data_IF_573769232507
#
_entry.id   IF_573769232507
#
_cell.length_a   1.000
_cell.length_b   1.000
_cell.length_c   1.000
_cell.angle_alpha   90.00
_cell.angle_beta   90.00
_cell.angle_gamma   90.00
#
_symmetry.space_group_name_H-M   'P 1'
#
loop_
_entity.id
_entity.type
_entity.pdbx_description
1 polymer ?
#
# COMPACT_ATOMS: atom_id res chain seq x y z
N UNK A 1 -32.78 -10.25 -23.32
CA UNK A 1 -33.18 -8.76 -24.35
C UNK A 1 -33.41 -7.93 -23.64
N UNK A 2 -32.73 -6.76 -23.33
CA UNK A 2 -31.46 -5.99 -23.74
C UNK A 2 -30.76 -5.21 -22.82
N UNK A 3 -29.36 -5.53 -23.41
CA UNK A 3 -28.35 -5.01 -22.91
C UNK A 3 -28.65 -3.51 -22.99
N UNK A 4 -28.61 -2.62 -21.79
CA UNK A 4 -28.09 -0.92 -21.72
C UNK A 4 -26.66 -0.89 -21.98
N UNK A 5 -26.11 -0.77 -22.81
CA UNK A 5 -25.06 -0.79 -23.77
C UNK A 5 -23.80 0.43 -23.11
N UNK A 6 -22.59 0.17 -22.74
CA UNK A 6 -21.53 -0.05 -22.56
C UNK A 6 -21.54 1.15 -23.35
N UNK A 7 -21.48 1.36 -24.02
CA UNK A 7 -21.60 2.80 -25.40
C UNK A 7 -21.86 4.43 -25.52
N UNK A 8 -22.80 4.26 -24.75
CA UNK A 8 -23.25 5.43 -24.18
C UNK A 8 -22.84 6.33 -23.15
N UNK A 9 -22.14 5.76 -22.46
CA UNK A 9 -20.50 6.26 -21.50
C UNK A 9 -19.26 6.73 -22.06
N UNK A 10 -18.80 5.82 -23.37
CA UNK A 10 -17.93 6.13 -23.85
C UNK A 10 -17.64 7.22 -25.22
N UNK A 11 -18.75 7.38 -25.58
CA UNK A 11 -19.03 8.35 -26.65
C UNK A 11 -19.57 9.84 -25.18
N UNK A 12 -19.40 9.74 -24.43
CA UNK A 12 -19.78 10.89 -23.46
C UNK A 12 -17.84 11.45 -22.92
N UNK A 13 -17.30 10.32 -22.32
CA UNK A 13 -16.37 10.21 -22.38
C UNK A 13 -15.09 11.18 -23.20
N UNK A 14 -15.57 10.41 -24.27
CA UNK A 14 -14.37 10.45 -25.99
C UNK A 14 -15.02 12.20 -26.12
N UNK A 15 -16.06 12.93 -26.01
CA UNK A 15 -16.63 13.84 -26.54
C UNK A 15 -15.70 15.16 -25.30
N UNK A 16 -15.93 14.61 -24.08
CA UNK A 16 -15.54 15.01 -23.00
C UNK A 16 -13.97 15.54 -22.83
N UNK A 17 -13.03 14.10 -23.60
CA UNK A 17 -11.85 14.52 -23.54
C UNK A 17 -11.44 15.02 -25.16
N UNK A 18 -12.37 15.34 -25.72
CA UNK A 18 -11.72 16.37 -26.96
C UNK A 18 -11.81 17.88 -26.53
N UNK A 19 -13.31 18.24 -25.63
CA UNK A 19 -13.05 19.66 -25.75
C UNK A 19 -12.20 20.02 -24.79
N UNK A 20 -11.67 19.63 -24.01
CA UNK A 20 -10.84 19.77 -22.70
C UNK A 20 -9.47 19.98 -23.44
N UNK A 21 -8.70 18.69 -24.38
CA UNK A 21 -7.70 19.06 -24.97
C UNK A 21 -7.75 20.82 -25.85
N UNK A 22 -8.86 20.84 -26.39
CA UNK A 22 -8.88 22.09 -27.55
C UNK A 22 -8.81 23.22 -26.65
N UNK A 23 -8.83 23.53 -24.96
CA UNK A 23 -7.98 24.65 -24.22
C UNK A 23 -7.14 24.56 -23.53
N UNK A 24 -6.09 23.97 -24.55
CA UNK A 24 -4.61 23.65 -24.23
C UNK A 24 -3.64 24.37 -24.97
N UNK A 25 -4.65 24.84 -26.31
CA UNK A 25 -4.15 25.19 -27.83
C UNK A 25 -4.69 26.76 -27.84
N UNK A 26 -3.54 27.68 -27.46
CA UNK A 26 -3.74 29.05 -28.09
C UNK A 26 -3.55 29.14 -29.25
N UNK A 27 -3.32 29.19 -30.36
CA UNK A 27 -2.33 29.09 -31.57
C UNK A 27 -1.34 30.38 -31.54
N UNK A 28 -0.19 30.29 -31.41
CA UNK A 28 1.37 31.06 -31.50
C UNK A 28 2.54 30.36 -31.21
N UNK A 29 3.42 29.81 -32.04
CA UNK A 29 4.60 29.23 -31.68
C UNK A 29 4.78 27.83 -30.97
N UNK A 30 4.47 26.79 -31.99
CA UNK A 30 4.64 25.70 -32.00
C UNK A 30 5.93 25.51 -32.01
N UNK A 31 6.64 25.18 -30.96
CA UNK A 31 8.44 24.34 -30.92
C UNK A 31 8.36 23.11 -30.46
N UNK A 32 9.43 22.27 -30.60
CA UNK A 32 9.62 20.91 -30.61
C UNK A 32 9.41 20.68 -28.95
N UNK A 33 9.61 21.61 -27.52
CA UNK A 33 9.06 21.06 -26.60
C UNK A 33 8.05 20.73 -25.84
N UNK A 34 7.05 20.36 -26.59
CA UNK A 34 5.58 20.50 -26.52
C UNK A 34 5.55 18.49 -26.23
N UNK A 35 6.23 17.80 -26.98
CA UNK A 35 6.37 16.24 -26.68
C UNK A 35 6.44 15.89 -25.35
N UNK A 36 7.44 16.50 -24.27
CA UNK A 36 7.62 16.38 -22.55
C UNK A 36 6.53 16.88 -21.90
N UNK A 37 5.88 17.94 -22.32
CA UNK A 37 5.18 18.48 -21.56
C UNK A 37 3.44 17.68 -21.51
N UNK A 38 3.26 17.01 -22.99
CA UNK A 38 2.40 16.26 -23.41
C UNK A 38 2.16 14.64 -22.75
N UNK A 39 3.35 14.37 -22.41
CA UNK A 39 3.42 13.00 -21.48
C UNK A 39 3.71 13.14 -20.08
N UNK A 40 3.62 14.15 -19.92
CA UNK A 40 3.84 14.76 -18.13
C UNK A 40 2.33 14.69 -18.35
N UNK A 41 1.55 15.46 -18.69
CA UNK A 41 -0.28 15.40 -18.53
C UNK A 41 -0.48 14.23 -18.29
N UNK A 42 -0.11 13.16 -19.11
CA UNK A 42 -0.72 11.85 -19.28
C UNK A 42 -0.50 11.38 -18.13
N UNK A 43 0.87 11.42 -17.94
CA UNK A 43 1.31 10.74 -16.74
C UNK A 43 0.41 11.31 -15.44
N UNK A 44 0.08 12.88 -15.07
CA UNK A 44 -0.47 12.94 -14.07
C UNK A 44 -2.21 12.55 -14.05
N UNK A 45 -2.71 12.07 -15.08
CA UNK A 45 -3.89 11.92 -15.52
C UNK A 45 -4.44 10.16 -14.74
N UNK A 46 -3.30 9.64 -14.61
CA UNK A 46 -3.26 8.17 -14.55
C UNK A 46 -2.85 8.34 -12.72
N UNK A 47 -2.36 8.97 -12.74
CA UNK A 47 -2.22 8.91 -10.93
C UNK A 47 -2.48 9.17 -10.34
N UNK A 48 -4.01 9.97 -10.52
CA UNK A 48 -5.49 10.20 -9.76
C UNK A 48 -6.15 9.03 -9.78
N UNK A 49 -6.67 7.81 -10.90
CA UNK A 49 -7.12 6.61 -10.75
C UNK A 49 -6.16 5.61 -10.13
N UNK A 50 -5.30 5.57 -9.90
CA UNK A 50 -4.32 4.62 -8.69
C UNK A 50 -3.41 5.46 -7.80
N UNK A 51 -3.69 5.51 -6.39
CA UNK A 51 -3.13 6.30 -5.24
C UNK A 51 -1.67 5.54 -4.58
N UNK A 52 -0.66 5.35 -6.07
CA UNK A 52 0.45 5.05 -6.30
C UNK A 52 1.41 6.40 -5.44
N UNK A 53 1.81 6.54 -4.13
CA UNK A 53 2.29 7.09 -3.56
C UNK A 53 3.34 6.93 -4.02
N UNK A 54 4.43 8.34 -4.29
CA UNK A 54 5.35 8.68 -4.99
C UNK A 54 6.35 7.91 -5.26
N UNK A 55 6.59 7.75 -6.52
CA UNK A 55 7.41 6.64 -7.24
C UNK A 55 9.30 7.05 -6.81
N UNK A 56 9.58 6.88 -5.77
CA UNK A 56 11.35 6.95 -5.31
C UNK A 56 12.28 6.77 -6.36
N UNK A 57 12.97 7.15 -6.63
CA UNK A 57 13.88 7.24 -8.03
C UNK A 57 13.81 8.05 -8.93
N UNK A 58 14.43 7.87 -10.01
CA UNK A 58 14.88 8.34 -11.49
C UNK A 58 13.93 8.41 -11.82
N UNK A 59 13.62 9.29 -12.93
CA UNK A 59 11.78 8.88 -13.50
C UNK A 59 12.44 8.54 -15.25
N UNK A 60 13.94 8.22 -15.55
CA UNK A 60 14.44 7.21 -16.44
C UNK A 60 16.00 6.28 -16.27
N UNK A 61 16.18 5.39 -16.67
CA UNK A 61 17.32 4.81 -16.89
C UNK A 61 17.57 4.19 -17.79
N UNK A 62 18.81 4.90 -18.26
CA UNK A 62 19.71 4.86 -19.61
C UNK A 62 20.31 3.55 -19.90
N UNK A 63 20.04 2.64 -20.61
CA UNK A 63 21.17 1.50 -20.47
C UNK A 63 21.43 1.89 -22.42
N UNK A 64 22.56 1.89 -22.39
CA UNK A 64 23.70 2.36 -23.94
C UNK A 64 23.10 0.73 -24.74
N UNK A 65 22.38 0.70 -25.91
CA UNK A 65 22.14 0.20 -26.38
C UNK A 65 23.32 -0.23 -27.49
N UNK A 66 23.29 -1.20 -28.47
CA UNK A 66 23.86 -1.15 -29.96
C UNK A 66 25.69 -0.77 -29.97
N UNK A 67 26.24 -0.90 -29.30
CA UNK A 67 27.37 -0.34 -28.96
C UNK A 67 28.14 -0.64 -29.73
N UNK A 68 28.44 -1.44 -31.12
CA UNK A 68 29.33 -1.97 -31.85
C UNK A 68 29.41 -0.76 -32.58
N UNK A 69 30.79 -1.01 -33.33
CA UNK A 69 31.26 0.04 -34.63
C UNK A 69 31.04 -0.38 -35.45
N UNK A 70 30.91 0.98 -36.49
CA UNK A 70 30.08 0.84 -38.08
C UNK A 70 31.25 0.06 -38.44
N UNK A 71 30.80 -0.89 -39.65
CA UNK A 71 31.87 -1.42 -40.14
C UNK A 71 31.93 -0.57 -41.62
N UNK A 72 33.77 -0.95 -42.02
CA UNK A 72 33.09 -0.03 -43.24
C UNK A 72 32.70 -0.30 -44.55
N UNK A 73 31.62 0.82 -45.19
CA UNK A 73 32.72 1.92 -45.65
C UNK A 73 32.53 3.11 -44.96
N UNK A 74 31.87 2.85 -43.65
CA UNK A 74 31.20 4.19 -42.63
C UNK A 74 32.52 4.66 -42.62
N UNK A 75 32.35 6.81 -42.72
CA UNK A 75 33.67 7.44 -42.50
C UNK A 75 33.38 7.66 -41.00
N UNK A 76 33.23 6.92 -40.30
CA UNK A 76 33.60 7.27 -38.42
C UNK A 76 33.00 5.69 -38.44
N UNK A 77 33.94 5.55 -37.49
CA UNK A 77 33.73 3.92 -36.15
C UNK A 77 32.27 3.96 -35.83
N UNK A 78 32.53 5.09 -34.50
CA UNK A 78 31.76 5.73 -33.65
C UNK A 78 30.82 7.12 -33.87
N UNK A 79 29.83 7.01 -33.48
CA UNK A 79 29.11 8.71 -33.63
C UNK A 79 29.55 9.56 -32.71
N UNK A 80 29.91 10.92 -32.73
CA UNK A 80 29.83 11.54 -31.60
C UNK A 80 28.96 11.87 -30.40
N UNK A 81 29.46 11.48 -29.14
CA UNK A 81 30.77 11.96 -28.60
C UNK A 81 31.74 10.89 -28.28
N UNK A 82 31.56 9.52 -28.59
CA UNK A 82 31.89 7.95 -28.77
C UNK A 82 33.07 7.90 -29.58
N UNK A 83 34.06 7.18 -29.04
CA UNK A 83 35.21 6.79 -29.36
C UNK A 83 35.20 4.99 -29.42
N UNK A 84 36.31 4.87 -30.49
CA UNK A 84 36.11 2.87 -30.51
C UNK A 84 36.83 2.73 -29.50
N UNK A 85 36.44 2.07 -28.65
CA UNK A 85 37.35 0.94 -27.64
C UNK A 85 37.16 -0.29 -27.62
N UNK A 86 38.14 -1.08 -27.10
CA UNK A 86 38.18 -2.31 -27.42
C UNK A 86 37.49 -2.96 -25.81
N UNK A 87 36.53 -3.76 -25.92
CA UNK A 87 35.88 -4.45 -24.77
C UNK A 87 35.61 -5.60 -25.06
N UNK A 88 36.04 -6.87 -24.36
CA UNK A 88 35.98 -8.22 -24.16
C UNK A 88 36.61 -8.76 -25.68
N UNK A 89 37.28 -7.76 -26.11
CA UNK A 89 38.13 -8.68 -27.88
C UNK A 89 37.28 -8.00 -29.07
N UNK A 90 36.34 -6.83 -28.79
CA UNK A 90 35.24 -6.55 -30.07
C UNK A 90 35.53 -4.82 -29.92
N UNK A 91 35.39 -4.42 -31.12
CA UNK A 91 35.77 -3.41 -31.08
C UNK A 91 34.26 -2.61 -30.96
N UNK A 92 34.20 -1.57 -29.79
CA UNK A 92 32.81 -1.22 -29.47
C UNK A 92 33.42 0.36 -29.46
N UNK A 93 31.97 1.13 -29.37
CA UNK A 93 32.09 2.68 -29.29
C UNK A 93 31.52 2.54 -27.28
N UNK A 94 32.46 4.07 -27.17
CA UNK A 94 32.38 4.13 -25.50
C UNK A 94 33.10 5.67 -25.22
N UNK A 95 32.72 6.26 -24.33
CA UNK A 95 33.05 5.39 -23.09
C UNK A 95 31.26 5.09 -22.38
N UNK A 96 31.16 4.32 -21.80
CA UNK A 96 29.47 3.90 -21.00
C UNK A 96 30.24 3.76 -19.53
N UNK A 97 28.89 4.22 -18.62
CA UNK A 97 29.21 3.67 -17.29
C UNK A 97 29.26 2.28 -17.27
N UNK A 98 30.01 2.09 -16.46
CA UNK A 98 30.62 0.59 -15.56
C UNK A 98 29.00 -0.03 -15.27
N UNK A 99 27.85 -0.14 -16.21
CA UNK A 99 26.81 -1.16 -16.29
C UNK A 99 26.76 -2.26 -16.81
N UNK A 100 26.28 -3.56 -16.55
CA UNK A 100 26.76 -4.41 -17.54
C UNK A 100 26.82 -4.47 -18.97
N UNK A 101 27.56 -5.12 -19.83
CA UNK A 101 27.42 -5.33 -21.22
C UNK A 101 26.18 -5.65 -21.55
N UNK A 102 25.34 -4.80 -22.48
CA UNK A 102 23.49 -4.88 -22.99
C UNK A 102 23.67 -5.64 -24.20
N UNK A 103 23.99 -7.09 -24.65
CA UNK A 103 24.00 -8.03 -25.78
C UNK A 103 22.77 -7.71 -26.68
N UNK A 104 21.48 -7.03 -26.22
CA UNK A 104 20.60 -6.58 -26.67
C UNK A 104 20.15 -5.62 -25.90
N UNK A 105 19.61 -4.42 -26.73
CA UNK A 105 18.42 -3.07 -25.79
C UNK A 105 17.97 -3.20 -24.45
N UNK A 106 17.76 -5.27 -24.11
CA UNK A 106 17.55 -5.44 -22.91
C UNK A 106 17.89 -5.22 -21.95
N UNK A 107 17.87 -4.90 -20.38
CA UNK A 107 18.16 -4.85 -19.59
C UNK A 107 18.41 -6.13 -19.16
N UNK A 108 19.04 -6.85 -18.07
CA UNK A 108 19.82 -8.19 -17.85
C UNK A 108 18.31 -8.11 -17.03
N UNK A 109 17.83 -9.26 -17.23
CA UNK A 109 16.43 -9.78 -15.77
C UNK A 109 14.91 -9.61 -16.44
N UNK A 110 14.93 -8.36 -17.67
CA UNK A 110 13.85 -6.87 -17.55
C UNK A 110 13.54 -6.23 -16.59
N UNK A 111 12.61 -5.64 -17.42
CA UNK A 111 11.82 -4.78 -15.76
C UNK A 111 10.76 -5.33 -15.57
N UNK A 112 10.17 -5.75 -14.06
CA UNK A 112 8.68 -5.80 -14.00
C UNK A 112 8.15 -4.14 -13.60
N UNK A 113 6.56 -4.45 -13.45
CA UNK A 113 6.38 -3.39 -12.85
C UNK A 113 6.19 -3.66 -11.08
N UNK A 114 5.35 -2.84 -10.27
CA UNK A 114 4.93 -2.86 -9.48
C UNK A 114 3.49 -4.18 -9.00
N UNK A 115 4.57 -4.80 -8.01
CA UNK A 115 3.28 -5.74 -7.95
C UNK A 115 1.57 -5.39 -7.46
N UNK A 116 1.00 -6.10 -8.22
CA UNK A 116 -1.06 -5.59 -7.63
C UNK A 116 -1.13 -5.95 -6.28
N UNK A 117 -2.27 -5.40 -5.82
CA UNK A 117 -2.67 -6.03 -4.44
C UNK A 117 -3.03 -7.42 -4.27
N UNK A 118 -3.05 -7.74 -3.10
CA UNK A 118 -3.41 -8.95 -3.33
C UNK A 118 -4.98 -9.54 -3.49
N UNK A 119 -5.58 -10.54 -3.50
CA UNK A 119 -7.06 -10.79 -4.10
C UNK A 119 -7.13 -12.67 -3.98
N UNK A 120 -8.10 -12.39 -3.37
CA UNK A 120 -8.57 -14.03 -2.72
C UNK A 120 -9.15 -14.54 -3.89
N UNK A 121 -8.33 -16.09 -4.44
CA UNK A 121 -8.77 -16.43 -5.73
C UNK A 121 -9.76 -17.95 -4.97
N UNK A 122 -11.12 -17.89 -5.20
CA UNK A 122 -11.79 -18.72 -4.52
C UNK A 122 -11.67 -20.14 -5.38
N UNK A 123 -10.92 -20.29 -6.57
CA UNK A 123 -10.65 -21.67 -7.38
C UNK A 123 -10.07 -22.04 -6.66
N UNK A 124 -8.83 -21.51 -6.23
CA UNK A 124 -7.27 -22.43 -5.65
C UNK A 124 -7.44 -22.11 -4.00
N UNK A 125 -8.15 -21.23 -3.58
CA UNK A 125 -8.81 -21.04 -2.27
C UNK A 125 -7.09 -20.39 -1.58
N UNK A 126 -6.29 -19.52 -2.31
CA UNK A 126 -5.60 -18.85 -1.82
C UNK A 126 -5.14 -17.15 -2.13
N UNK A 127 -4.66 -16.50 -1.73
CA UNK A 127 -4.50 -15.30 -2.69
C UNK A 127 -3.27 -15.58 -3.07
N UNK A 128 -4.11 -14.06 -4.17
CA UNK A 128 -2.71 -14.27 -5.62
C UNK A 128 -2.73 -12.53 -5.51
N UNK A 129 -1.37 -12.09 -6.60
CA UNK A 129 -1.12 -11.08 -6.56
C UNK A 129 0.01 -11.31 -8.39
N UNK A 130 -0.07 -10.19 -9.23
CA UNK A 130 0.11 -10.14 -10.33
C UNK A 130 1.23 -9.03 -10.52
N UNK A 131 2.14 -9.22 -11.36
CA UNK A 131 2.96 -7.86 -12.46
C UNK A 131 3.01 -8.28 -13.56
N UNK A 132 3.22 -7.11 -14.25
CA UNK A 132 3.31 -7.51 -15.85
C UNK A 132 5.07 -6.95 -16.66
N UNK A 133 5.43 -7.40 -17.02
CA UNK A 133 6.87 -7.30 -17.67
C UNK A 133 6.71 -6.14 -18.41
N UNK A 134 7.48 -5.25 -18.04
CA UNK A 134 7.36 -3.82 -19.12
C UNK A 134 7.99 -3.48 -20.54
N UNK A 135 9.13 -4.76 -20.37
CA UNK A 135 10.17 -4.48 -21.41
C UNK A 135 9.31 -5.67 -22.69
N UNK A 136 8.40 -6.62 -22.55
CA UNK A 136 8.17 -7.07 -24.04
C UNK A 136 7.16 -6.64 -24.99
N UNK A 137 7.32 -5.60 -24.96
CA UNK A 137 7.04 -4.62 -26.02
C UNK A 137 8.46 -4.33 -26.78
N UNK A 138 8.97 -4.27 -26.34
CA UNK A 138 10.47 -4.13 -26.69
C UNK A 138 11.27 -4.57 -26.87
N UNK A 139 10.85 -6.29 -27.14
CA UNK A 139 11.05 -7.59 -27.74
C UNK A 139 11.73 -8.02 -26.48
N UNK A 140 12.21 -7.95 -25.15
CA UNK A 140 13.30 -8.42 -24.06
C UNK A 140 12.00 -9.06 -23.02
N UNK A 141 12.60 -10.30 -22.55
CA UNK A 141 11.76 -10.63 -21.62
C UNK A 141 12.40 -11.06 -20.02
N UNK A 142 11.41 -10.88 -19.05
CA UNK A 142 11.59 -10.22 -17.76
C UNK A 142 12.03 -12.01 -17.20
N UNK A 143 12.50 -11.96 -15.83
CA UNK A 143 13.03 -13.13 -15.24
C UNK A 143 12.22 -13.51 -14.23
N UNK A 144 11.81 -14.26 -14.17
CA UNK A 144 11.16 -14.85 -12.69
C UNK A 144 9.17 -14.67 -13.06
N UNK A 145 8.61 -14.76 -12.14
CA UNK A 145 7.27 -15.33 -12.22
C UNK A 145 6.32 -13.81 -12.24
N UNK A 146 5.40 -13.97 -13.06
CA UNK A 146 4.29 -13.02 -12.95
C UNK A 146 3.22 -13.31 -12.28
N UNK A 147 3.20 -14.16 -11.50
CA UNK A 147 2.01 -14.20 -10.20
C UNK A 147 2.66 -14.74 -9.18
N UNK A 148 1.98 -14.31 -7.71
CA UNK A 148 2.92 -14.73 -6.62
C UNK A 148 1.25 -15.54 -5.78
N UNK A 149 1.32 -16.59 -4.90
CA UNK A 149 0.14 -17.12 -4.57
C UNK A 149 0.88 -17.09 -3.05
N UNK A 150 -0.47 -16.84 -2.21
CA UNK A 150 -0.12 -17.30 -0.75
C UNK A 150 -1.34 -17.77 0.24
N UNK A 151 -1.07 -18.94 1.02
CA UNK A 151 -2.39 -19.32 1.77
C UNK A 151 -2.51 -19.14 2.82
N UNK A 152 -2.13 -18.02 3.69
CA UNK A 152 -2.35 -17.36 4.68
C UNK A 152 -3.05 -15.74 4.34
N UNK A 153 -3.16 -14.95 5.38
CA UNK A 153 -3.90 -13.88 5.36
C UNK A 153 -2.27 -12.82 5.21
N UNK A 154 -2.40 -11.59 3.58
CA UNK A 154 -1.32 -11.13 3.46
C UNK A 154 -0.26 -10.01 4.34
N UNK A 155 -1.52 -9.48 5.26
CA UNK A 155 -1.30 -8.65 6.19
C UNK A 155 -0.35 -9.17 7.06
N UNK A 156 1.23 -8.04 7.56
CA UNK A 156 1.54 -8.72 8.80
C UNK A 156 0.79 -8.78 10.01
N UNK A 157 1.18 -10.28 10.78
CA UNK A 157 0.42 -10.35 12.48
C UNK A 157 0.69 -8.90 12.93
N UNK A 158 -0.49 -8.83 14.13
CA UNK A 158 -0.16 -7.92 15.13
C UNK A 158 0.89 -7.85 16.33
N UNK A 159 2.30 -6.86 16.53
CA UNK A 159 3.11 -6.99 16.85
C UNK A 159 2.51 -7.44 18.45
N UNK A 160 3.28 -8.35 19.12
CA UNK A 160 2.99 -8.82 20.57
C UNK A 160 4.56 -9.26 21.28
N UNK A 161 5.48 -8.21 20.60
CA UNK A 161 6.57 -8.61 21.50
C UNK A 161 6.41 -7.42 22.90
N UNK A 162 7.78 -7.91 23.80
CA UNK A 162 7.64 -7.84 25.48
C UNK A 162 7.26 -5.80 25.43
N UNK A 163 8.24 -5.31 24.34
CA UNK A 163 8.34 -3.85 24.55
C UNK A 163 7.08 -3.21 24.36
N UNK A 164 6.52 -3.55 22.67
CA UNK A 164 5.48 -3.07 22.45
C UNK A 164 4.43 -3.25 23.88
N UNK A 165 4.33 -4.57 24.00
CA UNK A 165 3.10 -5.11 25.44
C UNK A 165 3.23 -3.70 26.29
N UNK A 166 4.47 -3.47 26.92
CA UNK A 166 5.06 -2.61 27.76
C UNK A 166 4.45 -1.18 27.65
N UNK A 167 4.80 -0.77 26.12
CA UNK A 167 3.97 0.42 26.45
C UNK A 167 2.16 0.27 26.08
N UNK A 168 1.95 -0.58 24.99
CA UNK A 168 0.68 -0.41 25.34
C UNK A 168 -0.63 -0.29 26.43
N UNK A 169 0.35 -1.62 27.28
CA UNK A 169 -0.28 -1.77 28.79
C UNK A 169 -0.12 -0.63 29.94
N UNK A 170 1.12 0.29 29.69
CA UNK A 170 0.95 1.29 30.53
C UNK A 170 0.00 1.84 31.20
N UNK A 171 0.11 1.60 32.75
CA UNK A 171 -0.85 2.04 33.08
C UNK A 171 -1.70 1.84 33.15
N UNK A 172 -2.23 0.18 32.75
CA UNK A 172 -3.59 0.18 32.50
C UNK A 172 -3.37 -1.49 32.84
N UNK A 173 -4.59 -2.33 32.77
CA UNK A 173 -4.77 -3.71 33.14
C UNK A 173 -5.09 -4.13 31.57
N UNK A 174 -4.36 -5.15 31.35
CA UNK A 174 -5.06 -6.18 29.91
C UNK A 174 -6.03 -6.84 30.43
N UNK A 175 -7.30 -7.02 29.60
CA UNK A 175 -8.19 -7.66 29.58
C UNK A 175 -8.17 -8.93 28.16
N UNK A 176 -8.50 -10.31 28.67
CA UNK A 176 -8.31 -11.06 27.55
C UNK A 176 -9.71 -10.86 26.75
N UNK A 177 -9.32 -11.29 25.25
CA UNK A 177 -10.50 -11.66 24.55
C UNK A 177 -11.04 -12.62 24.90
N UNK A 178 -12.35 -12.65 24.53
CA UNK A 178 -12.76 -14.52 24.12
C UNK A 178 -13.17 -14.54 22.30
N UNK A 179 -13.29 -16.14 22.01
CA UNK A 179 -13.47 -16.23 21.17
C UNK A 179 -13.03 -15.50 19.86
N UNK A 180 -11.50 -15.40 20.11
CA UNK A 180 -10.80 -14.12 18.96
C UNK A 180 -10.49 -15.41 17.98
N UNK A 181 -10.97 -15.17 16.40
CA UNK A 181 -10.32 -15.65 15.38
C UNK A 181 -10.16 -14.78 14.05
N UNK A 182 -9.38 -15.72 13.14
CA UNK A 182 -9.11 -14.97 11.93
C UNK A 182 -9.71 -15.19 10.34
N UNK A 183 -10.84 -14.93 10.18
CA UNK A 183 -11.18 -15.71 8.71
C UNK A 183 -9.87 -16.08 7.69
N UNK A 184 -9.64 -17.27 7.25
CA UNK A 184 -8.80 -17.25 6.18
C UNK A 184 -8.93 -16.41 4.97
N UNK A 185 -10.21 -16.73 4.46
CA UNK A 185 -10.39 -15.91 3.12
C UNK A 185 -11.03 -15.01 3.10
N UNK A 186 -11.39 -13.84 4.32
CA UNK A 186 -11.61 -12.41 3.94
C UNK A 186 -10.29 -11.80 5.12
N UNK A 187 -9.35 -12.26 5.37
CA UNK A 187 -8.97 -11.67 6.81
C UNK A 187 -9.27 -11.06 7.65
N UNK A 188 -10.32 -10.98 7.82
CA UNK A 188 -11.04 -10.16 8.97
C UNK A 188 -10.85 -10.92 10.45
N UNK A 189 -10.21 -10.35 11.21
CA UNK A 189 -10.07 -10.50 12.56
C UNK A 189 -11.42 -10.00 13.42
N UNK A 190 -11.60 -11.13 13.90
CA UNK A 190 -12.55 -10.56 15.09
C UNK A 190 -12.67 -11.48 16.32
N UNK A 191 -12.52 -10.51 17.50
CA UNK A 191 -12.57 -11.14 19.04
C UNK A 191 -13.93 -10.98 19.56
N UNK A 192 -14.36 -11.07 20.56
CA UNK A 192 -15.36 -10.71 21.36
C UNK A 192 -14.84 -9.83 22.51
N UNK A 193 -15.23 -8.78 23.12
CA UNK A 193 -14.66 -8.28 24.52
C UNK A 193 -15.46 -8.74 25.77
N UNK A 194 -15.30 -8.63 26.80
CA UNK A 194 -15.65 -9.34 28.06
C UNK A 194 -16.38 -7.91 28.55
N UNK A 195 -17.66 -7.69 28.93
CA UNK A 195 -18.41 -7.09 28.90
C UNK A 195 -18.71 -7.34 30.81
N UNK A 196 -18.17 -8.07 31.53
CA UNK A 196 -18.28 -7.92 32.78
C UNK A 196 -17.83 -6.79 33.31
N UNK A 197 -18.54 -6.08 34.18
CA UNK A 197 -18.49 -4.45 34.75
C UNK A 197 -17.09 -4.66 35.55
N UNK A 198 -16.29 -5.55 35.50
CA UNK A 198 -14.84 -5.44 36.31
C UNK A 198 -14.07 -5.22 35.46
N UNK A 199 -14.28 -5.42 33.94
CA UNK A 199 -13.51 -5.17 32.87
C UNK A 199 -13.74 -3.72 32.26
N UNK A 200 -14.90 -3.00 32.40
CA UNK A 200 -15.15 -1.93 32.12
C UNK A 200 -14.58 -0.65 32.38
N UNK A 201 -14.12 0.25 31.87
CA UNK A 201 -13.27 1.46 31.99
C UNK A 201 -14.37 2.60 32.11
N UNK A 202 -14.22 3.69 33.01
CA UNK A 202 -14.96 4.91 32.71
C UNK A 202 -13.85 5.85 32.05
N UNK A 203 -15.20 6.11 30.74
CA UNK A 203 -14.55 7.11 29.82
C UNK A 203 -14.78 8.39 30.06
N UNK A 204 -13.38 8.93 30.34
CA UNK A 204 -13.34 10.34 30.63
C UNK A 204 -14.11 11.13 31.76
N UNK A 205 -12.80 10.85 33.37
CA UNK A 205 -13.07 11.25 34.35
C UNK A 205 -14.22 12.09 34.70
N UNK A 206 -15.19 10.85 34.95
CA UNK A 206 -16.79 11.16 35.61
C UNK A 206 -16.63 10.44 37.17
N UNK A 207 -15.79 10.36 37.70
CA UNK A 207 -15.38 9.96 39.06
C UNK A 207 -14.84 11.36 40.71
N UNK A 208 -15.60 11.41 41.35
CA UNK A 208 -15.28 11.76 42.52
C UNK A 208 -14.94 10.88 43.40
N UNK A 209 -13.63 11.12 44.37
CA UNK A 209 -12.80 10.50 44.82
C UNK A 209 -13.47 11.25 45.89
N UNK A 210 -14.63 9.98 46.58
CA UNK A 210 -14.65 10.00 47.99
C UNK A 210 -13.44 9.04 49.24
N UNK A 211 -12.86 9.86 49.81
CA UNK A 211 -12.26 9.44 50.48
C UNK A 211 -12.07 7.82 50.61
N UNK A 212 -11.11 7.16 50.89
CA UNK A 212 -10.52 5.65 51.32
C UNK A 212 -11.11 4.71 50.00
N UNK A 213 -10.27 4.55 49.39
CA UNK A 213 -9.72 3.47 48.10
C UNK A 213 -10.96 3.22 47.13
N UNK A 214 -12.39 2.97 47.45
CA UNK A 214 -12.89 2.76 46.44
C UNK A 214 -13.92 3.41 45.69
N UNK A 215 -13.05 3.27 43.86
CA UNK A 215 -14.08 4.31 42.98
C UNK A 215 -15.10 3.48 42.73
N UNK A 216 -15.91 4.52 43.05
CA UNK A 216 -17.56 4.56 42.62
C UNK A 216 -17.86 5.12 41.26
N UNK A 217 -18.06 4.75 40.15
CA UNK A 217 -19.06 5.19 39.01
C UNK A 217 -19.89 6.20 39.69
N UNK A 218 -19.84 7.63 39.42
CA UNK A 218 -21.32 8.36 39.35
C UNK A 218 -22.29 7.95 38.55
N UNK A 219 -23.64 7.58 39.11
CA UNK A 219 -24.91 7.45 38.71
C UNK A 219 -24.54 8.10 37.07
N UNK A 220 -24.78 7.25 36.71
CA UNK A 220 -24.27 7.86 34.91
C UNK A 220 -23.16 8.24 34.03
N UNK A 221 -22.06 7.84 34.58
CA UNK A 221 -21.16 7.37 34.04
C UNK A 221 -20.93 6.26 33.33
N UNK A 222 -21.04 7.07 32.06
CA UNK A 222 -20.95 5.23 31.05
C UNK A 222 -19.73 4.50 31.32
N UNK A 223 -19.91 3.41 32.31
CA UNK A 223 -18.68 2.22 31.78
C UNK A 223 -18.98 1.39 30.13
N UNK A 224 -17.47 1.38 29.89
CA UNK A 224 -17.29 0.93 28.34
C UNK A 224 -16.22 0.39 28.25
N UNK A 225 -16.09 -1.07 27.18
CA UNK A 225 -15.15 -1.58 27.08
C UNK A 225 -14.17 -0.63 26.13
N UNK A 226 -12.90 -0.60 26.23
CA UNK A 226 -12.20 0.25 25.92
C UNK A 226 -10.23 0.14 25.34
N UNK A 227 -10.14 -0.41 23.97
CA UNK A 227 -9.19 -0.63 23.36
C UNK A 227 -8.38 0.35 23.16
N UNK A 228 -6.94 0.04 23.37
CA UNK A 228 -5.83 0.49 23.04
C UNK A 228 -4.92 0.15 22.05
N UNK A 229 -4.24 0.98 20.80
CA UNK A 229 -3.41 0.48 19.47
C UNK A 229 -2.51 1.73 19.22
N UNK A 230 -1.75 1.39 18.36
CA UNK A 230 -0.86 1.46 18.21
C UNK A 230 -0.68 1.84 16.17
N UNK A 231 -0.37 2.83 15.96
CA UNK A 231 -0.28 2.80 14.66
C UNK A 231 1.17 2.62 14.01
N UNK A 232 1.13 2.36 12.63
CA UNK A 232 2.85 2.02 12.43
C UNK A 232 3.78 3.61 12.43
N UNK A 233 2.76 4.61 12.38
CA UNK A 233 3.70 5.83 11.96
C UNK A 233 4.01 6.49 13.69
N UNK A 234 3.29 5.89 14.58
CA UNK A 234 3.55 6.40 15.81
C UNK A 234 3.88 4.81 16.72
N UNK A 235 4.77 4.73 16.93
CA UNK A 235 5.34 3.52 18.22
C UNK A 235 5.73 3.38 19.54
N UNK A 236 5.58 4.85 19.91
CA UNK A 236 5.83 5.73 21.54
C UNK A 236 4.24 5.69 21.75
N UNK A 237 3.50 6.74 20.98
CA UNK A 237 2.29 6.80 21.56
C UNK A 237 1.24 5.59 21.20
N UNK A 238 -0.07 5.62 21.40
CA UNK A 238 -1.32 4.98 21.76
C UNK A 238 -2.55 5.77 21.33
N UNK A 239 -3.29 5.40 20.57
CA UNK A 239 -4.20 5.49 20.46
C UNK A 239 -5.70 4.67 21.33
N UNK A 240 -6.49 5.41 22.06
CA UNK A 240 -7.55 4.57 22.75
C UNK A 240 -9.05 4.99 22.22
N UNK A 241 -9.82 3.77 21.98
CA UNK A 241 -11.12 4.23 21.56
C UNK A 241 -12.07 3.22 22.61
N UNK A 242 -13.01 3.71 22.57
CA UNK A 242 -14.02 3.59 23.43
C UNK A 242 -15.19 2.53 22.53
N UNK A 243 -14.86 0.88 22.34
CA UNK A 243 -15.62 0.31 21.69
C UNK A 243 -16.92 -0.38 21.95
N UNK A 244 -17.53 -0.51 22.92
CA UNK A 244 -19.21 -0.49 23.62
C UNK A 244 -19.10 0.10 24.58
N UNK A 245 -20.39 0.27 25.42
CA UNK A 245 -20.82 0.45 26.95
C UNK A 245 -21.37 -0.74 27.41
N UNK A 246 -21.22 -1.00 28.16
CA UNK A 246 -20.37 -2.05 29.25
C UNK A 246 -22.31 -2.26 29.89
N UNK A 247 -23.00 -1.26 30.26
CA UNK A 247 -24.38 -1.24 30.75
C UNK A 247 -25.30 -1.49 29.58
N UNK A 248 -24.95 -1.24 28.39
CA UNK A 248 -25.88 -1.71 27.15
C UNK A 248 -25.69 -2.79 26.57
N UNK A 249 -27.03 -3.07 26.41
CA UNK A 249 -27.26 -4.56 24.93
C UNK A 249 -26.71 -4.08 23.76
N UNK A 250 -26.09 -4.67 23.00
CA UNK A 250 -25.49 -4.29 21.62
C UNK A 250 -23.72 -5.34 21.39
N UNK A 251 -24.02 -5.33 20.04
CA UNK A 251 -22.41 -6.20 19.63
C UNK A 251 -21.14 -5.56 20.39
N UNK A 252 -20.67 -6.89 21.14
CA UNK A 252 -19.41 -6.81 22.05
C UNK A 252 -18.11 -7.56 21.29
N UNK A 253 -17.85 -6.84 20.29
CA UNK A 253 -16.68 -8.04 20.07
C UNK A 253 -15.97 -6.18 18.67
N UNK A 254 -14.67 -6.65 18.65
CA UNK A 254 -14.06 -6.11 17.83
C UNK A 254 -13.58 -6.67 16.99
N UNK A 255 -13.39 -6.08 15.45
CA UNK A 255 -13.74 -5.76 14.08
C UNK A 255 -11.75 -5.39 13.75
N UNK A 256 -11.11 -6.24 13.08
CA UNK A 256 -10.21 -5.56 12.20
C UNK A 256 -9.74 -6.34 10.73
N UNK A 257 -9.59 -5.07 9.65
CA UNK A 257 -9.58 -6.64 8.27
C UNK A 257 -7.90 -5.88 7.85
N UNK A 258 -8.06 -6.65 7.55
CA UNK A 258 -6.36 -6.64 6.01
C UNK A 258 -6.69 -5.59 5.10
N UNK A 259 -5.77 -4.79 5.23
CA UNK A 259 -5.78 -3.52 3.85
C UNK A 259 -4.74 -4.43 2.84
N UNK A 260 -5.06 -5.34 1.86
CA UNK A 260 -4.01 -5.96 0.93
C UNK A 260 -3.61 -4.94 0.56
N UNK A 261 -3.67 -3.46 0.18
CA UNK A 261 -3.00 -2.19 -0.62
C UNK A 261 -1.31 -1.95 0.87
N UNK A 262 -1.84 -1.88 1.72
CA UNK A 262 -0.42 -1.22 2.91
C UNK A 262 -0.36 -2.48 3.22
N UNK A 263 -1.12 -4.36 3.34
CA UNK A 263 -0.06 -5.19 3.69
C UNK A 263 -0.10 -5.05 5.40
N UNK A 264 -1.37 -3.78 6.36
CA UNK A 264 -1.47 -3.44 7.06
C UNK A 264 -2.72 -3.67 7.63
N UNK A 265 -3.35 -4.41 9.09
CA UNK A 265 -4.53 -4.56 9.44
C UNK A 265 -4.95 -2.76 9.95
N UNK A 266 -6.27 -3.06 9.66
CA UNK A 266 -7.14 -1.88 10.08
C UNK A 266 -8.27 -1.91 10.81
N UNK A 267 -8.26 -0.88 11.89
CA UNK A 267 -9.31 -0.88 12.71
C UNK A 267 -11.06 -0.80 11.87
N UNK A 268 -11.71 -1.59 12.18
CA UNK A 268 -13.14 -1.42 11.50
C UNK A 268 -13.91 -0.02 11.45
N UNK A 269 -14.20 0.10 13.08
CA UNK A 269 -14.63 1.29 13.58
C UNK A 269 -14.02 2.61 12.62
N UNK A 270 -12.87 3.15 12.57
CA UNK A 270 -11.88 4.00 12.73
C UNK A 270 -11.25 4.26 10.99
N UNK A 271 -10.81 3.36 10.41
CA UNK A 271 -10.18 2.88 9.00
C UNK A 271 -8.67 3.03 9.69
N UNK A 272 -8.29 3.21 10.76
CA UNK A 272 -6.86 3.10 11.58
C UNK A 272 -6.37 2.14 11.28
N UNK A 273 -4.86 2.57 10.56
CA UNK A 273 -3.82 1.36 10.73
C UNK A 273 -3.48 1.24 12.24
N UNK A 274 -3.84 -0.53 12.43
CA UNK A 274 -2.86 -0.95 13.93
C UNK A 274 -1.83 -1.68 13.94
N UNK A 275 -0.71 -1.60 14.05
CA UNK A 275 0.61 -1.99 14.20
C UNK A 275 0.21 -3.37 15.60
N UNK A 276 -0.21 -2.97 16.69
CA UNK A 276 -0.38 -3.11 17.81
C UNK A 276 -1.58 -2.92 18.71
N UNK A 277 -1.95 -3.78 19.60
CA UNK A 277 -3.41 -3.39 19.77
C UNK A 277 -3.75 -4.12 21.17
N UNK A 278 -4.53 -3.65 22.33
CA UNK A 278 -4.68 -4.44 23.41
C UNK A 278 -6.28 -4.34 23.96
N UNK A 279 -6.92 -4.94 24.44
CA UNK A 279 -8.31 -4.51 25.39
C UNK A 279 -7.99 -4.28 26.96
N UNK A 280 -8.24 -2.85 27.36
CA UNK A 280 -7.92 -2.44 28.25
C UNK A 280 -8.72 -1.74 29.71
N UNK A 281 -8.43 -2.06 31.00
CA UNK A 281 -8.87 -1.88 32.01
C UNK A 281 -8.50 -0.35 32.80
N UNK A 282 -9.10 0.24 32.93
CA UNK A 282 -8.34 1.30 33.78
C UNK A 282 -8.38 1.30 35.72
N UNK A 283 -9.41 0.52 35.51
CA UNK A 283 -10.36 -0.23 37.46
C UNK A 283 -8.74 -1.26 37.91
N UNK A 284 -8.16 -0.81 38.57
CA UNK A 284 -7.39 -1.62 39.24
C UNK A 284 -7.94 -2.36 40.11
N UNK A 285 -7.89 -3.98 40.04
CA UNK A 285 -7.96 -4.96 40.97
C UNK A 285 -6.86 -5.50 41.98
#
# INVERSE_FOLDING_TARGET
MEEFGVNGQLQKLVRLLVDHVQNCFTPENVSLRTLKDAIVCMFIILSEQFHIRNCSGNNSRYYPCNSASCVYPAQRSCCIPYVSMVINGTMQCGPFPKEASVTSCCPIGGIWSEWSSYAYNTTIQMFERTRKCLVTEAGCSCVGDSVSTMTACPCKPFNSSATIRSIILQGVWNVPVKNASLDPSTCIYEAELDDDVKYCTSWKREFYSINFGDVFPLPGAGLSATIRYMTPQDLTGFVEDRVFNCSQPGSKYIRMYCDFDSLTYRYYRNNAEVYAWSVISKVAY
#
